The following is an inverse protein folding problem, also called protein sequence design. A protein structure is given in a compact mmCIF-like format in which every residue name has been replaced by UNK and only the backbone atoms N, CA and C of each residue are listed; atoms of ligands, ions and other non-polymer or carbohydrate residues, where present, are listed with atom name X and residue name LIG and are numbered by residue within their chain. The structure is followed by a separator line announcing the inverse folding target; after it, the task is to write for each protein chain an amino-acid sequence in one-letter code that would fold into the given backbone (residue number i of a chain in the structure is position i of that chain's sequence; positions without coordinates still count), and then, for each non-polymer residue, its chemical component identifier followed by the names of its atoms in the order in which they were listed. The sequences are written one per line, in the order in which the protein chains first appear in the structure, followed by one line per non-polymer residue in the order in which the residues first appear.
data_IF_763113362480
#
_entry.id   IF_763113362480
#
_cell.length_a   1.000
_cell.length_b   1.000
_cell.length_c   1.000
_cell.angle_alpha   90.00
_cell.angle_beta   90.00
_cell.angle_gamma   90.00
#
_symmetry.space_group_name_H-M   'P 1'
#
loop_
_entity.id
_entity.type
_entity.pdbx_description
1 polymer ?
#
# COMPACT_ATOMS: atom_id res chain seq x y z
N UNK A 1 -9.04 -5.45 -12.55
CA UNK A 1 -9.85 -6.20 -12.16
C UNK A 1 -9.90 -5.58 -9.92
N UNK A 2 -11.39 -5.86 -9.54
CA UNK A 2 -11.56 -5.58 -8.56
C UNK A 2 -10.27 -5.09 -7.18
N UNK A 3 -9.86 -6.05 -7.44
CA UNK A 3 -8.90 -6.09 -6.08
C UNK A 3 -8.12 -5.20 -6.05
N UNK A 4 -7.70 -4.57 -6.80
CA UNK A 4 -6.40 -3.70 -6.79
C UNK A 4 -6.96 -2.40 -6.13
N UNK A 5 -8.53 -2.17 -6.98
CA UNK A 5 -9.22 -0.82 -5.68
C UNK A 5 -9.22 -1.38 -3.86
N UNK A 6 -9.86 -2.46 -3.68
CA UNK A 6 -9.98 -2.73 -2.55
C UNK A 6 -8.38 -3.01 -1.50
N UNK A 7 -7.95 -3.15 -2.50
CA UNK A 7 -5.96 -3.28 -1.62
C UNK A 7 -6.10 -1.35 -1.23
N UNK A 8 -6.16 -0.98 -2.12
CA UNK A 8 -5.44 0.38 -1.85
C UNK A 8 -6.73 1.01 -1.00
N UNK A 9 -8.11 0.63 -0.87
CA UNK A 9 -8.83 1.41 -0.02
C UNK A 9 -8.73 0.60 1.23
N UNK A 10 -8.07 -0.10 1.54
CA UNK A 10 -8.41 -1.05 2.82
C UNK A 10 -6.37 -0.89 2.97
N UNK A 11 -5.90 -0.11 2.79
CA UNK A 11 -4.42 0.72 2.44
C UNK A 11 -4.75 2.57 3.35
N UNK A 12 -5.49 3.14 2.41
CA UNK A 12 -5.83 4.21 3.14
C UNK A 12 -6.85 4.27 4.43
N UNK A 13 -7.83 3.07 4.43
CA UNK A 13 -8.29 3.00 6.02
C UNK A 13 -7.19 2.55 6.72
N UNK A 14 -6.24 1.74 6.57
CA UNK A 14 -5.44 1.71 7.81
C UNK A 14 -4.56 2.38 8.22
N UNK A 15 -3.89 3.61 7.00
CA UNK A 15 -3.48 4.66 7.57
C UNK A 15 -4.28 5.69 8.19
N UNK A 16 -5.28 6.14 7.59
CA UNK A 16 -6.60 6.95 8.71
C UNK A 16 -6.80 6.41 10.04
N UNK A 17 -6.79 4.97 10.23
CA UNK A 17 -7.38 4.62 11.60
C UNK A 17 -5.60 4.70 12.20
N UNK A 18 -4.85 4.85 12.18
CA UNK A 18 -3.78 5.41 12.80
C UNK A 18 -3.20 6.36 13.42
N UNK A 19 -4.07 7.28 12.24
CA UNK A 19 -3.44 8.66 12.55
C UNK A 19 -4.86 9.10 13.89
N UNK A 20 -5.74 8.26 13.27
CA UNK A 20 -6.97 8.58 14.51
C UNK A 20 -6.63 8.13 15.74
N UNK A 21 -6.34 6.59 15.92
CA UNK A 21 -5.89 6.30 17.32
C UNK A 21 -4.72 7.18 17.89
N UNK A 22 -3.85 7.68 16.98
CA UNK A 22 -2.42 8.64 17.43
C UNK A 22 -3.38 10.04 18.41
N UNK A 23 -4.23 10.11 17.55
CA UNK A 23 -5.10 11.61 17.90
C UNK A 23 -5.87 11.47 19.48
N UNK A 24 -6.50 10.15 19.34
CA UNK A 24 -6.87 9.79 21.00
C UNK A 24 -6.11 9.27 22.29
N UNK A 25 -4.99 8.93 21.74
CA UNK A 25 -4.15 8.55 22.90
C UNK A 25 -3.62 10.11 23.28
N UNK A 26 -4.16 11.34 22.66
CA UNK A 26 -3.61 12.91 23.42
C UNK A 26 -1.96 12.63 23.19
N UNK A 27 -1.33 12.31 22.19
CA UNK A 27 -0.32 12.72 21.39
C UNK A 27 -0.07 13.98 20.85
N UNK A 28 1.15 14.67 21.11
CA UNK A 28 1.44 15.93 20.14
C UNK A 28 1.41 15.86 18.69
N UNK A 29 0.35 17.09 18.46
CA UNK A 29 0.24 17.19 16.95
C UNK A 29 0.81 16.78 16.22
N UNK A 30 2.24 17.35 16.37
CA UNK A 30 3.59 17.25 15.73
C UNK A 30 4.34 16.21 15.30
N UNK A 31 3.81 15.02 16.59
CA UNK A 31 4.01 13.96 16.22
C UNK A 31 3.13 13.27 15.33
N UNK A 32 1.82 13.30 15.66
CA UNK A 32 0.45 12.61 14.71
C UNK A 32 1.42 13.09 13.27
N UNK A 33 1.56 14.55 13.12
CA UNK A 33 1.91 14.94 11.69
C UNK A 33 3.29 13.95 11.39
N UNK A 34 4.25 13.56 11.90
CA UNK A 34 5.44 12.97 11.41
C UNK A 34 4.86 11.24 11.16
N UNK A 35 3.87 10.70 12.43
CA UNK A 35 3.79 9.55 12.08
C UNK A 35 3.08 9.44 11.00
N UNK A 36 1.67 10.54 10.84
CA UNK A 36 1.19 10.72 9.16
C UNK A 36 2.20 10.62 7.86
N UNK A 37 3.27 11.17 8.24
CA UNK A 37 4.38 11.13 6.79
C UNK A 37 4.93 9.62 6.49
N UNK A 38 5.35 9.37 7.57
CA UNK A 38 6.14 8.11 7.71
C UNK A 38 4.99 7.05 6.83
N UNK A 39 4.09 6.84 7.21
CA UNK A 39 3.13 5.67 7.03
C UNK A 39 2.40 6.46 5.55
N UNK A 40 2.16 7.18 5.21
CA UNK A 40 2.17 8.03 4.06
C UNK A 40 2.94 7.48 3.03
N UNK A 41 4.27 8.02 3.50
CA UNK A 41 5.59 7.10 2.42
C UNK A 41 5.24 6.24 2.27
N UNK A 42 5.51 5.12 3.56
CA UNK A 42 4.97 3.87 3.83
C UNK A 42 4.72 2.94 2.54
N UNK A 43 2.99 3.71 2.43
CA UNK A 43 2.08 3.37 2.15
C UNK A 43 2.05 3.34 0.62
N UNK A 44 2.59 4.82 0.50
CA UNK A 44 2.90 4.35 -0.89
C UNK A 44 3.98 3.64 -1.85
N UNK A 45 4.99 3.73 -0.95
CA UNK A 45 5.94 2.29 -1.16
C UNK A 45 5.60 0.82 -1.42
N UNK A 46 4.80 0.62 -0.54
CA UNK A 46 4.08 -0.80 -0.48
C UNK A 46 2.81 -0.80 -1.58
N UNK A 47 1.81 0.26 -1.81
CA UNK A 47 1.38 0.57 -3.21
C UNK A 47 2.34 -0.09 -3.97
N UNK A 48 3.16 0.79 -5.00
CA UNK A 48 4.04 1.04 -5.78
C UNK A 48 4.61 -0.69 -6.08
N UNK A 49 5.31 -1.16 -4.95
CA UNK A 49 5.55 -2.08 -4.93
C UNK A 49 4.76 -3.53 -5.54
N UNK A 50 3.71 -3.01 -5.31
CA UNK A 50 2.62 -4.54 -5.53
C UNK A 50 2.21 -4.57 -7.07
N UNK A 51 2.31 -3.12 -7.51
CA UNK A 51 1.75 -3.11 -9.04
C UNK A 51 3.07 -3.62 -9.61
N UNK A 52 4.12 -3.72 -9.51
CA UNK A 52 5.46 -4.24 -10.15
C UNK A 52 5.39 -5.36 -10.60
N UNK A 53 4.61 -6.16 -9.20
CA UNK A 53 4.86 -7.77 -9.44
C UNK A 53 3.28 -8.59 -10.07
N UNK A 54 3.01 -7.53 -10.90
CA UNK A 54 1.78 -7.77 -12.11
C UNK A 54 2.68 -8.06 -13.23
N UNK A 55 3.92 -7.47 -13.21
CA UNK A 55 4.49 -7.58 -14.90
C UNK A 55 5.54 -8.64 -14.69
N UNK A 56 4.81 -10.26 -14.36
CA UNK A 56 5.40 -11.63 -14.49
C UNK A 56 4.68 -12.28 -15.83
N UNK A 57 5.22 -12.05 -17.15
CA UNK A 57 4.19 -12.44 -17.66
C UNK A 57 4.62 -13.81 -17.53
N UNK A 58 3.54 -14.59 -17.29
CA UNK A 58 3.80 -16.24 -17.42
C UNK A 58 3.27 -16.70 -19.10
N UNK A 59 4.38 -16.26 -19.47
CA UNK A 59 4.21 -16.79 -21.22
C UNK A 59 6.04 -16.39 -22.22
N UNK A 60 6.73 -18.16 -22.00
CA UNK A 60 7.69 -18.23 -23.30
C UNK A 60 7.59 -19.65 -22.68
N UNK A 61 6.39 -21.09 -22.89
CA UNK A 61 6.04 -22.03 -23.71
C UNK A 61 5.46 -21.46 -24.78
N UNK A 62 6.33 -21.82 -25.65
CA UNK A 62 5.87 -22.70 -27.31
C UNK A 62 6.77 -23.23 -27.90
N UNK A 63 6.12 -25.00 -27.92
CA UNK A 63 6.86 -25.73 -28.87
C UNK A 63 7.95 -25.73 -29.52
N UNK A 64 8.49 -26.60 -28.86
CA UNK A 64 9.71 -27.83 -29.49
C UNK A 64 9.42 -28.87 -30.09
N UNK A 65 8.35 -28.73 -31.07
CA UNK A 65 7.61 -29.73 -31.85
C UNK A 65 8.89 -29.29 -33.13
N UNK A 66 10.03 -29.69 -33.23
CA UNK A 66 10.77 -30.03 -34.68
C UNK A 66 11.63 -31.05 -34.51
#
# INVERSE_FOLDING_TARGET
MPSFVLYLLGFVILSAGVLFAASILGVSTQWIAVIGLVLLGLGVITGVAKTRRRDAPAASEPSSDV
#
